data_IF_085245607417
#
_entry.id   IF_085245607417
#
_cell.length_a   1.000
_cell.length_b   1.000
_cell.length_c   1.000
_cell.angle_alpha   90.00
_cell.angle_beta   90.00
_cell.angle_gamma   90.00
#
_symmetry.space_group_name_H-M   'P 1'
#
loop_
_entity.id
_entity.type
_entity.pdbx_description
1 polymer ?
#
# COMPACT_ATOMS: atom_id res chain seq x y z
N UNK A 1 19.91 -13.00 34.26
CA UNK A 1 20.60 -13.81 33.09
C UNK A 1 19.28 -12.93 32.11
N UNK A 2 19.70 -11.62 31.57
CA UNK A 2 18.27 -11.30 30.78
C UNK A 2 18.34 -12.16 29.27
N UNK A 3 17.52 -12.70 29.07
CA UNK A 3 17.67 -13.14 27.92
C UNK A 3 17.43 -12.45 26.71
N UNK A 4 18.70 -12.00 26.28
CA UNK A 4 18.40 -10.79 24.53
C UNK A 4 17.76 -11.25 24.29
N UNK A 5 16.44 -11.24 23.78
CA UNK A 5 15.41 -11.47 22.90
C UNK A 5 15.61 -10.33 21.84
N UNK A 6 15.86 -11.41 20.84
CA UNK A 6 16.00 -10.46 19.29
C UNK A 6 14.55 -9.95 19.40
N UNK A 7 14.36 -8.48 18.62
CA UNK A 7 13.65 -8.23 18.96
C UNK A 7 13.27 -7.55 17.01
N UNK A 8 11.76 -8.19 16.80
CA UNK A 8 11.63 -7.78 15.64
C UNK A 8 10.57 -6.18 15.51
N UNK A 9 11.18 -5.24 14.49
CA UNK A 9 10.31 -3.92 14.94
C UNK A 9 9.24 -4.42 13.65
N UNK A 10 7.95 -3.64 13.60
CA UNK A 10 6.87 -3.41 12.36
C UNK A 10 6.12 -1.95 13.06
N UNK A 11 6.41 -1.58 11.14
CA UNK A 11 6.16 -0.04 10.85
C UNK A 11 4.25 -0.41 10.55
N UNK A 12 3.29 0.95 10.68
CA UNK A 12 2.15 0.86 10.23
C UNK A 12 1.75 0.71 8.38
N UNK A 13 3.37 0.15 7.67
CA UNK A 13 2.73 -0.05 6.59
C UNK A 13 3.40 -1.24 6.53
N UNK A 14 3.66 -2.43 7.44
CA UNK A 14 4.34 -3.49 7.00
C UNK A 14 3.37 -4.70 7.83
N UNK A 15 2.11 -4.32 8.04
CA UNK A 15 1.37 -5.07 9.05
C UNK A 15 0.97 -6.81 8.27
N UNK A 16 1.83 -7.49 7.63
CA UNK A 16 1.81 -8.93 7.32
C UNK A 16 1.25 -10.17 7.71
N UNK A 17 0.55 -10.81 6.91
CA UNK A 17 -0.28 -11.96 7.11
C UNK A 17 0.49 -13.14 7.51
N UNK A 18 1.99 -12.97 7.05
CA UNK A 18 3.01 -13.82 7.28
C UNK A 18 3.87 -13.83 8.33
N UNK A 19 3.12 -14.27 9.39
CA UNK A 19 4.22 -14.40 10.89
C UNK A 19 5.82 -15.02 10.95
N UNK A 20 6.13 -15.80 10.23
CA UNK A 20 7.24 -16.70 10.39
C UNK A 20 8.18 -16.26 10.65
N UNK A 21 8.55 -14.53 10.17
CA UNK A 21 10.14 -14.02 10.24
C UNK A 21 9.60 -13.64 11.92
N UNK A 22 8.45 -12.99 12.59
CA UNK A 22 8.49 -13.19 13.66
C UNK A 22 8.67 -13.69 14.67
N UNK A 23 8.66 -15.27 14.75
CA UNK A 23 8.79 -16.02 15.74
C UNK A 23 10.18 -16.03 16.14
N UNK A 24 10.10 -16.30 17.59
CA UNK A 24 11.36 -17.07 18.78
C UNK A 24 11.03 -15.06 19.34
N UNK A 25 11.11 -14.60 19.00
CA UNK A 25 11.18 -12.71 19.10
C UNK A 25 10.11 -12.01 19.40
N UNK A 26 10.47 -10.73 20.38
CA UNK A 26 9.36 -10.05 21.02
C UNK A 26 9.20 -8.63 19.73
N UNK A 27 8.03 -8.20 19.28
CA UNK A 27 7.42 -7.86 18.28
C UNK A 27 7.37 -6.29 19.04
N UNK A 28 7.69 -5.54 18.37
CA UNK A 28 7.54 -3.43 18.52
C UNK A 28 6.78 -3.41 17.39
N UNK A 29 5.64 -2.76 17.79
CA UNK A 29 4.41 -2.18 16.69
C UNK A 29 4.49 -1.20 17.29
N UNK A 30 5.24 -0.17 16.31
CA UNK A 30 5.17 1.02 16.56
C UNK A 30 4.54 2.12 15.56
N UNK A 31 3.66 3.27 15.90
CA UNK A 31 3.29 4.30 15.15
C UNK A 31 4.03 5.50 15.42
N UNK A 32 4.93 5.29 13.97
CA UNK A 32 5.88 5.49 13.50
C UNK A 32 5.46 7.38 12.92
N UNK A 33 5.94 8.12 13.48
CA UNK A 33 5.42 9.76 13.45
C UNK A 33 5.19 10.10 12.07
N UNK A 34 6.03 9.40 11.08
CA UNK A 34 6.17 9.70 9.79
C UNK A 34 4.48 9.57 8.74
N UNK A 35 3.89 8.73 10.07
CA UNK A 35 2.87 8.28 8.86
C UNK A 35 1.42 8.84 9.94
N UNK A 36 1.94 9.82 11.61
CA UNK A 36 0.57 10.64 11.62
C UNK A 36 1.03 12.04 12.07
N UNK A 37 2.32 12.49 11.79
CA UNK A 37 2.34 14.16 12.35
C UNK A 37 2.89 14.83 11.29
N UNK A 38 3.75 14.09 10.55
CA UNK A 38 4.54 14.78 9.21
C UNK A 38 4.11 15.72 8.75
N UNK A 39 2.93 15.35 8.36
CA UNK A 39 2.10 16.72 7.58
C UNK A 39 0.64 16.48 7.91
N UNK A 40 -0.04 17.23 8.06
CA UNK A 40 -1.57 17.28 7.81
C UNK A 40 -2.86 16.63 7.47
N UNK A 41 -2.39 15.07 7.77
CA UNK A 41 -3.23 14.32 7.02
C UNK A 41 -4.38 14.05 7.21
N UNK A 42 -5.03 13.34 6.08
CA UNK A 42 -6.56 13.18 6.13
C UNK A 42 -6.82 12.12 7.15
N UNK A 43 -7.88 12.49 7.94
CA UNK A 43 -8.87 11.65 8.90
C UNK A 43 -8.29 10.45 8.76
N UNK A 44 -9.37 9.99 7.93
CA UNK A 44 -9.21 8.14 7.50
C UNK A 44 -8.18 7.80 7.24
N UNK A 45 -6.98 8.49 6.99
CA UNK A 45 -5.56 7.72 6.78
C UNK A 45 -4.86 7.53 8.45
N UNK A 46 -5.24 8.56 8.91
CA UNK A 46 -5.07 8.04 10.00
C UNK A 46 -5.94 6.92 11.07
N UNK A 47 -7.10 7.10 10.66
CA UNK A 47 -8.14 5.97 11.70
C UNK A 47 -7.65 4.66 10.55
N UNK A 48 -6.95 4.47 9.42
CA UNK A 48 -6.95 3.80 8.76
C UNK A 48 -5.46 2.68 9.13
N UNK A 49 -4.37 3.87 9.60
CA UNK A 49 -3.41 3.26 10.26
C UNK A 49 -3.40 2.92 11.90
N UNK A 50 -3.87 3.53 12.67
CA UNK A 50 -4.25 3.11 13.97
C UNK A 50 -5.15 1.95 14.01
N UNK A 51 -6.31 1.62 13.22
CA UNK A 51 -7.63 0.91 13.64
C UNK A 51 -6.71 -0.64 12.75
N UNK A 52 -5.95 -0.70 11.83
CA UNK A 52 -5.14 -1.69 11.26
C UNK A 52 -4.15 -2.20 12.22
N UNK A 53 -3.46 -1.29 12.63
CA UNK A 53 -2.50 -1.43 13.58
C UNK A 53 -2.96 -1.97 15.26
N UNK A 54 -4.38 -1.55 15.82
CA UNK A 54 -4.67 -2.37 16.84
C UNK A 54 -5.52 -3.95 16.75
N UNK A 55 -6.07 -3.89 15.37
CA UNK A 55 -6.18 -5.17 14.56
C UNK A 55 -5.02 -6.26 14.85
N UNK A 56 -3.79 -5.47 14.20
CA UNK A 56 -2.48 -6.42 13.73
C UNK A 56 -1.67 -6.62 15.45
N UNK A 57 -1.71 -5.88 16.69
CA UNK A 57 -1.62 -6.05 17.73
C UNK A 57 -2.69 -7.34 18.29
N UNK A 58 -3.57 -7.18 17.53
CA UNK A 58 -4.65 -8.55 18.46
C UNK A 58 -4.34 -10.04 17.94
N UNK A 59 -4.20 -9.59 16.29
CA UNK A 59 -3.44 -10.86 15.58
C UNK A 59 -2.41 -11.71 16.36
N UNK A 60 -1.42 -10.82 16.26
CA UNK A 60 0.15 -11.53 16.60
C UNK A 60 -0.02 -11.79 18.57
N UNK A 61 -1.28 -10.91 19.10
CA UNK A 61 -1.15 -11.98 20.16
C UNK A 61 -2.16 -13.07 20.03
N UNK A 62 -2.77 -13.44 19.26
CA UNK A 62 -3.80 -14.74 18.87
C UNK A 62 -2.83 -15.48 18.68
N UNK A 63 -1.73 -15.04 18.11
CA UNK A 63 -0.64 -16.33 17.51
C UNK A 63 0.88 -16.67 18.46
N UNK A 64 0.47 -15.85 19.44
CA UNK A 64 0.81 -16.22 20.79
C UNK A 64 2.98 -15.49 20.58
N UNK A 65 2.67 -14.26 19.87
CA UNK A 65 3.78 -13.31 19.74
C UNK A 65 3.99 -12.63 20.97
N UNK A 66 5.07 -12.38 21.24
CA UNK A 66 4.83 -11.30 22.25
C UNK A 66 5.11 -9.81 22.07
N UNK A 67 4.16 -8.83 22.18
CA UNK A 67 3.69 -7.69 21.56
C UNK A 67 4.04 -6.30 22.63
N UNK A 68 4.69 -5.52 22.12
CA UNK A 68 4.61 -4.41 22.38
C UNK A 68 4.46 -2.99 21.80
N UNK A 69 3.37 -2.26 21.98
CA UNK A 69 2.70 -1.19 21.13
C UNK A 69 3.72 0.30 21.92
N UNK A 70 3.81 0.54 20.54
CA UNK A 70 4.78 2.41 21.46
C UNK A 70 3.67 3.63 20.24
N UNK A 71 3.56 4.28 21.18
CA UNK A 71 2.75 5.74 20.57
C UNK A 71 3.92 6.68 20.45
N UNK A 72 4.76 6.47 20.36
CA UNK A 72 6.11 7.14 20.71
C UNK A 72 7.38 6.60 20.19
N UNK A 73 8.73 7.31 20.08
CA UNK A 73 10.44 7.15 19.98
C UNK A 73 10.45 6.13 20.66
N UNK A 74 10.58 6.37 22.03
CA UNK A 74 10.91 5.62 23.26
C UNK A 74 11.77 4.13 22.94
N UNK A 75 11.40 3.25 22.02
CA UNK A 75 11.93 2.08 21.54
C UNK A 75 13.31 2.43 20.66
N UNK A 76 13.31 3.33 20.59
CA UNK A 76 15.08 3.79 19.91
C UNK A 76 15.92 3.69 21.12
N UNK A 77 15.61 4.48 22.22
CA UNK A 77 16.78 4.13 23.60
C UNK A 77 16.84 3.07 24.55
N UNK A 78 15.53 2.58 24.35
CA UNK A 78 15.39 1.59 25.41
C UNK A 78 16.16 0.25 24.48
N UNK A 79 16.09 -0.25 22.96
CA UNK A 79 16.26 -1.20 22.43
C UNK A 79 17.98 -0.80 21.57
N UNK A 80 18.82 0.18 21.77
CA UNK A 80 19.70 0.34 20.98
C UNK A 80 20.62 -0.73 20.97
N UNK A 81 20.81 -1.55 22.19
CA UNK A 81 22.04 -2.46 22.13
C UNK A 81 21.73 -3.79 21.86
N UNK A 82 20.26 -4.17 21.43
CA UNK A 82 19.98 -5.21 20.94
C UNK A 82 19.93 -5.28 19.54
N UNK A 83 20.25 -6.85 18.84
CA UNK A 83 20.22 -7.29 17.52
C UNK A 83 18.40 -7.00 16.94
N UNK A 84 18.50 -6.40 15.75
CA UNK A 84 16.95 -5.81 15.65
C UNK A 84 16.96 -6.49 14.30
N UNK A 85 15.24 -6.54 14.33
CA UNK A 85 15.16 -7.31 12.97
C UNK A 85 13.98 -6.56 12.52
N UNK A 86 13.33 -6.12 11.12
CA UNK A 86 13.16 -5.23 10.52
C UNK A 86 12.66 -5.52 8.97
N UNK A 87 11.47 -5.65 8.22
CA UNK A 87 11.73 -5.24 6.67
C UNK A 87 12.30 -4.26 6.17
N UNK A 88 12.97 -4.67 5.22
CA UNK A 88 13.18 -2.80 4.15
C UNK A 88 11.82 -1.85 4.03
N UNK A 89 12.38 -0.97 5.30
CA UNK A 89 11.01 0.32 5.60
C UNK A 89 10.89 0.64 3.97
N UNK A 90 11.27 0.89 3.24
CA UNK A 90 11.15 1.65 1.72
C UNK A 90 10.92 2.87 2.36
N UNK A 91 11.51 3.89 3.04
CA UNK A 91 11.39 4.93 3.40
C UNK A 91 12.66 5.91 3.95
N UNK A 92 13.59 6.50 3.30
CA UNK A 92 14.73 6.93 3.31
C UNK A 92 14.70 7.49 4.85
N UNK A 93 13.82 8.87 5.41
CA UNK A 93 13.98 8.73 6.65
C UNK A 93 13.84 8.27 7.92
N UNK A 94 13.11 6.78 7.51
CA UNK A 94 12.76 5.69 8.61
C UNK A 94 14.39 5.45 8.32
N UNK A 95 14.28 4.45 7.38
CA UNK A 95 15.86 4.14 6.79
C UNK A 95 17.26 4.89 7.95
N UNK A 96 17.30 5.98 7.54
CA UNK A 96 18.40 6.51 8.47
C UNK A 96 18.10 6.85 9.80
N UNK A 97 17.15 7.20 10.10
CA UNK A 97 16.55 6.98 11.28
C UNK A 97 17.35 5.71 11.91
N UNK A 98 17.04 4.68 11.74
CA UNK A 98 16.86 3.17 12.20
C UNK A 98 18.79 2.86 12.22
N UNK A 99 19.32 3.10 11.23
CA UNK A 99 20.84 3.30 10.93
C UNK A 99 21.54 4.05 12.03
N UNK A 100 21.05 5.20 12.34
CA UNK A 100 21.35 5.83 13.57
C UNK A 100 21.55 5.50 15.11
N UNK A 101 20.36 4.83 15.21
CA UNK A 101 20.12 4.25 16.65
C UNK A 101 20.36 3.11 17.08
N UNK A 102 20.52 2.19 16.14
CA UNK A 102 20.50 0.67 16.29
C UNK A 102 21.80 0.45 15.55
N UNK A 103 22.60 -0.32 15.95
CA UNK A 103 23.82 -0.71 15.80
C UNK A 103 23.84 -2.46 14.89
N UNK A 104 22.88 -3.58 15.32
CA UNK A 104 22.64 -4.24 15.07
C UNK A 104 21.66 -4.61 13.74
N UNK A 105 21.47 -4.21 12.86
CA UNK A 105 20.35 -3.81 12.38
C UNK A 105 20.34 -5.43 11.14
N UNK A 106 19.39 -6.56 11.50
CA UNK A 106 19.08 -7.43 10.29
C UNK A 106 17.37 -7.25 9.54
N UNK A 107 17.64 -7.01 8.47
CA UNK A 107 16.73 -6.38 7.21
C UNK A 107 16.42 -7.24 6.15
N UNK A 108 15.24 -7.49 6.46
CA UNK A 108 15.01 -8.75 5.24
C UNK A 108 13.98 -7.67 4.27
N UNK A 109 13.76 -8.96 3.17
CA UNK A 109 13.06 -8.50 2.23
C UNK A 109 11.52 -7.87 2.33
N UNK A 110 11.25 -6.99 1.96
CA UNK A 110 9.92 -6.65 2.25
C UNK A 110 8.92 -7.36 0.96
N UNK A 111 7.71 -8.14 1.78
CA UNK A 111 7.04 -8.80 1.39
C UNK A 111 5.99 -7.91 0.40
N UNK A 112 5.77 -6.53 0.97
CA UNK A 112 4.85 -6.00 -0.40
C UNK A 112 5.39 -5.70 -1.62
N UNK A 113 6.39 -6.25 -2.00
CA UNK A 113 6.86 -5.85 -3.04
C UNK A 113 7.19 -7.43 -3.99
N UNK A 114 7.69 -7.68 -5.06
CA UNK A 114 8.16 -8.54 -5.99
C UNK A 114 9.50 -8.56 -5.56
N UNK A 115 10.55 -7.79 -4.83
CA UNK A 115 11.70 -7.63 -4.69
C UNK A 115 12.73 -7.46 -6.06
N UNK A 116 12.33 -7.09 -7.03
CA UNK A 116 13.14 -7.28 -8.28
C UNK A 116 14.20 -6.51 -8.59
N UNK A 117 15.65 -7.04 -9.10
CA UNK A 117 16.12 -6.36 -9.64
C UNK A 117 16.40 -6.32 -11.07
N UNK A 118 15.68 -4.99 -11.58
CA UNK A 118 15.85 -4.44 -12.29
C UNK A 118 15.94 -2.71 -12.44
N UNK A 119 16.71 -2.40 -13.43
CA UNK A 119 17.77 -0.82 -12.82
C UNK A 119 16.89 -0.39 -14.50
N UNK A 120 16.08 -0.56 -15.59
CA UNK A 120 15.22 0.21 -16.49
C UNK A 120 14.53 1.36 -16.17
N UNK A 121 15.09 2.43 -16.80
CA UNK A 121 14.13 3.99 -16.16
C UNK A 121 13.15 3.94 -17.49
N UNK A 122 12.61 3.09 -17.91
CA UNK A 122 11.39 3.19 -18.88
C UNK A 122 10.83 1.99 -18.11
N UNK A 123 8.78 2.16 -17.85
CA UNK A 123 8.18 1.40 -17.60
C UNK A 123 7.77 0.44 -18.52
N UNK A 124 7.83 0.55 -19.61
CA UNK A 124 7.31 -0.11 -20.92
C UNK A 124 8.17 -1.17 -21.30
N UNK A 125 9.99 -0.84 -20.75
CA UNK A 125 11.11 -1.81 -20.83
C UNK A 125 10.84 -2.94 -19.84
N UNK A 126 10.61 -1.89 -18.57
CA UNK A 126 10.54 -2.73 -17.15
C UNK A 126 9.35 -3.63 -17.13
N UNK A 127 8.32 -3.15 -17.71
CA UNK A 127 7.38 -4.01 -17.70
C UNK A 127 7.41 -5.15 -18.72
N UNK A 128 8.31 -5.40 -19.81
CA UNK A 128 7.96 -6.41 -20.27
C UNK A 128 8.89 -7.65 -20.23
N UNK A 129 9.96 -6.97 -19.13
CA UNK A 129 11.21 -8.51 -18.45
C UNK A 129 10.14 -8.24 -17.47
N UNK A 130 8.95 -7.85 -16.51
CA UNK A 130 8.25 -8.87 -15.55
C UNK A 130 7.48 -9.43 -15.98
N UNK A 131 6.96 -9.24 -17.33
CA UNK A 131 6.18 -10.48 -17.94
C UNK A 131 6.70 -11.89 -18.18
N UNK A 132 8.17 -11.41 -19.03
CA UNK A 132 8.82 -12.57 -19.12
C UNK A 132 9.53 -13.00 -18.05
N UNK A 133 9.76 -12.35 -17.08
CA UNK A 133 10.41 -12.93 -15.65
C UNK A 133 9.61 -14.01 -15.07
N UNK A 134 8.36 -13.59 -15.11
CA UNK A 134 7.27 -14.12 -14.22
C UNK A 134 5.96 -15.26 -15.12
N UNK A 135 6.69 -15.25 -16.35
CA UNK A 135 5.87 -16.11 -17.06
C UNK A 135 4.47 -15.40 -16.84
N UNK A 136 4.02 -14.25 -17.20
CA UNK A 136 2.60 -13.58 -17.43
C UNK A 136 2.46 -13.29 -17.78
N UNK A 137 1.30 -13.78 -18.68
CA UNK A 137 0.34 -13.19 -20.30
C UNK A 137 1.70 -13.68 -21.30
N UNK A 138 2.55 -15.02 -21.30
CA UNK A 138 2.83 -15.42 -22.08
C UNK A 138 2.63 -16.65 -23.04
N UNK A 139 2.80 -16.23 -24.49
CA UNK A 139 2.86 -17.67 -25.06
C UNK A 139 3.86 -17.91 -25.85
N UNK A 140 4.45 -19.33 -25.85
CA UNK A 140 5.48 -20.00 -26.42
C UNK A 140 6.53 -18.41 -26.48
N UNK A 141 6.69 -17.70 -25.42
CA UNK A 141 8.34 -16.35 -25.47
C UNK A 141 7.77 -15.23 -25.80
N UNK A 142 6.60 -15.16 -26.52
CA UNK A 142 5.88 -14.35 -27.31
C UNK A 142 4.88 -13.34 -26.31
N UNK A 143 4.95 -12.05 -26.47
CA UNK A 143 3.18 -11.54 -25.80
C UNK A 143 1.56 -12.51 -25.85
N UNK A 144 1.09 -13.05 -25.35
CA UNK A 144 -0.27 -13.13 -25.43
C UNK A 144 -0.91 -11.89 -26.08
N UNK A 145 -1.58 -12.64 -27.06
CA UNK A 145 -2.48 -11.56 -27.81
C UNK A 145 -1.89 -10.50 -28.83
N UNK A 146 -0.25 -10.92 -29.06
CA UNK A 146 0.55 -10.49 -29.92
C UNK A 146 1.03 -9.13 -29.79
N UNK A 147 0.37 -8.37 -28.26
CA UNK A 147 0.97 -7.01 -28.22
C UNK A 147 1.47 -7.34 -26.11
N UNK A 148 2.28 -5.72 -25.98
CA UNK A 148 2.53 -6.11 -24.84
C UNK A 148 2.01 -5.38 -23.92
N UNK A 149 0.91 -4.27 -24.14
CA UNK A 149 -0.10 -3.60 -23.63
C UNK A 149 -0.91 -3.25 -24.11
N UNK A 150 -2.46 -3.45 -23.99
CA UNK A 150 -4.07 -2.84 -24.31
C UNK A 150 -4.16 -1.54 -24.09
N UNK A 151 -3.53 -0.77 -23.51
CA UNK A 151 -3.78 1.17 -22.80
C UNK A 151 -4.29 1.62 -24.07
N UNK A 152 -4.43 1.22 -25.32
CA UNK A 152 -5.15 2.13 -25.98
C UNK A 152 -6.49 1.14 -26.11
N UNK A 153 -7.01 0.76 -25.48
CA UNK A 153 -8.46 0.05 -25.36
C UNK A 153 -8.89 0.38 -24.49
N UNK A 154 -8.50 1.18 -23.56
CA UNK A 154 -8.85 1.42 -22.15
C UNK A 154 -9.34 3.08 -21.19
N UNK A 155 -9.96 4.06 -22.71
CA UNK A 155 -10.10 5.12 -22.95
C UNK A 155 -11.79 5.15 -23.45
N UNK A 156 -12.60 3.92 -23.25
CA UNK A 156 -13.90 4.29 -23.26
C UNK A 156 -14.67 5.22 -22.51
N UNK A 157 -15.81 5.81 -23.05
CA UNK A 157 -16.20 6.77 -22.68
C UNK A 157 -17.43 5.79 -21.56
N UNK A 158 -17.61 6.59 -20.74
CA UNK A 158 -18.81 5.96 -19.56
C UNK A 158 -20.25 6.22 -20.29
N UNK A 159 -20.90 4.65 -20.39
CA UNK A 159 -22.10 4.83 -21.00
C UNK A 159 -23.18 5.51 -19.75
N UNK A 160 -24.08 6.49 -20.51
CA UNK A 160 -25.46 7.20 -19.38
C UNK A 160 -25.83 6.34 -18.72
N UNK A 161 -26.53 5.19 -19.22
CA UNK A 161 -27.01 4.30 -18.08
C UNK A 161 -26.65 2.86 -17.57
N UNK A 162 -25.01 3.10 -17.35
CA UNK A 162 -24.31 2.29 -17.27
C UNK A 162 -24.51 2.00 -15.38
N UNK A 163 -24.72 1.16 -14.65
CA UNK A 163 -24.70 0.75 -13.34
C UNK A 163 -23.42 0.72 -12.69
N UNK A 164 -23.16 1.18 -11.91
CA UNK A 164 -21.50 1.29 -11.16
C UNK A 164 -21.86 0.49 -9.75
N UNK A 165 -21.27 -0.20 -9.66
CA UNK A 165 -21.21 -1.00 -8.22
C UNK A 165 -20.85 -0.10 -7.04
N UNK A 166 -21.56 0.22 -6.22
CA UNK A 166 -21.27 0.67 -4.66
C UNK A 166 -19.75 0.19 -4.29
N UNK A 167 -19.49 1.24 -3.37
CA UNK A 167 -18.03 1.01 -2.76
C UNK A 167 -18.47 0.17 -1.59
N UNK A 168 -17.53 -0.37 -0.77
CA UNK A 168 -18.00 -1.30 0.55
C UNK A 168 -17.71 0.02 1.65
N UNK A 169 -18.56 -0.08 2.72
CA UNK A 169 -18.16 0.69 3.94
C UNK A 169 -17.48 -0.41 4.77
N UNK A 170 -16.60 0.00 6.26
CA UNK A 170 -16.14 -0.88 7.08
C UNK A 170 -17.02 0.02 7.92
N UNK A 171 -17.14 -1.20 9.46
CA UNK A 171 -16.52 -0.48 10.52
C UNK A 171 -16.47 -2.05 11.32
N UNK A 172 -15.86 -1.62 12.43
CA UNK A 172 -15.45 -2.53 13.23
C UNK A 172 -15.18 -1.96 14.62
N UNK A 173 -14.93 -2.66 15.92
CA UNK A 173 -14.27 -2.38 17.17
C UNK A 173 -12.98 -1.23 17.06
N UNK A 174 -12.03 -1.66 16.07
CA UNK A 174 -10.96 -0.73 15.47
C UNK A 174 -11.01 0.32 15.28
N UNK A 175 -11.73 0.43 14.12
CA UNK A 175 -11.73 1.98 13.41
C UNK A 175 -12.99 2.37 14.60
N UNK A 176 -13.95 2.11 15.52
CA UNK A 176 -14.88 3.19 15.70
C UNK A 176 -13.66 3.58 17.18
N UNK A 177 -12.74 2.64 17.58
CA UNK A 177 -11.49 3.02 18.57
C UNK A 177 -10.50 4.01 17.64
N UNK A 178 -10.40 3.82 17.00
CA UNK A 178 -9.61 4.65 15.85
C UNK A 178 -9.96 6.22 15.63
N UNK A 179 -11.61 6.21 15.60
CA UNK A 179 -12.09 7.80 14.63
C UNK A 179 -12.03 8.40 15.95
N UNK A 180 -11.84 7.94 17.32
CA UNK A 180 -11.23 8.46 18.81
C UNK A 180 -10.32 8.95 19.15
N UNK A 181 -9.78 8.04 18.91
CA UNK A 181 -7.99 8.28 18.97
C UNK A 181 -7.36 9.51 18.35
N UNK A 182 -8.01 9.27 16.85
CA UNK A 182 -7.19 10.30 15.71
C UNK A 182 -7.60 11.75 16.22
N UNK A 183 -9.17 11.81 16.34
CA UNK A 183 -9.41 13.67 17.48
C UNK A 183 -8.17 13.81 17.57
N UNK A 184 -7.02 13.66 18.40
CA UNK A 184 -5.68 14.31 18.85
C UNK A 184 -5.10 15.26 18.19
N UNK A 185 -5.04 14.65 16.36
CA UNK A 185 -4.54 14.84 15.64
C UNK A 185 -4.43 16.43 14.74
N UNK A 186 -3.82 17.47 14.45
CA UNK A 186 -4.52 18.14 13.39
C UNK A 186 -4.52 17.10 11.84
N UNK A 187 -6.06 17.55 11.46
CA UNK A 187 -6.56 16.83 10.26
C UNK A 187 -7.44 17.57 9.15
N UNK A 188 -7.32 16.70 8.02
CA UNK A 188 -8.11 17.49 7.09
C UNK A 188 -9.11 16.21 6.78
N UNK A 189 -10.51 16.55 6.10
CA UNK A 189 -11.26 15.71 5.88
C UNK A 189 -12.74 15.64 6.80
N UNK A 190 -13.40 14.28 6.49
CA UNK A 190 -13.98 13.77 7.28
C UNK A 190 -14.23 12.49 7.20
N UNK A 191 -14.44 11.59 8.42
CA UNK A 191 -14.48 10.21 8.56
C UNK A 191 -15.87 9.66 9.35
N UNK A 192 -16.73 10.32 8.39
CA UNK A 192 -18.25 9.85 8.61
C UNK A 192 -18.87 8.49 8.57
N UNK A 193 -18.25 8.34 6.80
CA UNK A 193 -18.03 6.79 6.27
C UNK A 193 -16.73 6.50 6.32
N UNK A 194 -16.59 5.54 6.24
CA UNK A 194 -14.87 4.65 6.19
C UNK A 194 -14.97 3.45 5.25
N UNK A 195 -14.37 3.72 4.18
CA UNK A 195 -13.97 2.96 2.67
C UNK A 195 -12.63 2.71 3.06
N UNK A 196 -12.12 1.97 4.30
CA UNK A 196 -10.94 1.54 3.85
C UNK A 196 -10.70 -0.13 4.27
N UNK A 197 -10.45 -1.31 4.32
CA UNK A 197 -10.02 -2.33 5.47
C UNK A 197 -8.84 -2.49 6.01
N UNK A 198 -9.25 -2.30 7.73
CA UNK A 198 -8.10 -2.58 8.63
C UNK A 198 -8.01 -3.95 9.20
N UNK A 199 -8.68 -5.12 8.13
CA UNK A 199 -8.43 -6.36 8.91
C UNK A 199 -7.59 -7.03 7.41
N UNK A 200 -6.99 -8.43 7.40
CA UNK A 200 -6.92 -9.22 6.54
C UNK A 200 -8.02 -9.28 5.57
N UNK A 201 -9.43 -10.24 6.62
CA UNK A 201 -10.52 -10.19 5.86
C UNK A 201 -11.05 -9.72 5.25
N UNK A 202 -11.35 -8.17 5.77
CA UNK A 202 -11.66 -6.99 4.85
C UNK A 202 -11.04 -6.49 3.45
N UNK A 203 -10.06 -6.90 3.79
CA UNK A 203 -9.20 -6.45 2.74
C UNK A 203 -9.08 -7.61 1.28
N UNK A 204 -9.39 -8.70 1.76
CA UNK A 204 -9.84 -9.63 1.01
C UNK A 204 -11.13 -9.88 0.70
N UNK A 205 -12.21 -9.47 1.39
CA UNK A 205 -13.66 -8.95 1.20
C UNK A 205 -13.34 -8.07 -0.02
N UNK A 206 -13.00 -7.04 0.40
CA UNK A 206 -12.76 -5.34 -0.74
C UNK A 206 -12.25 -5.55 -2.04
N UNK A 207 -11.61 -6.70 -2.00
CA UNK A 207 -10.70 -6.97 -3.68
C UNK A 207 -11.58 -8.34 -4.04
N UNK A 208 -12.51 -9.35 -3.43
CA UNK A 208 -13.49 -10.15 -4.15
C UNK A 208 -14.11 -9.23 -4.55
N UNK A 209 -15.09 -8.16 -4.24
CA UNK A 209 -15.95 -7.50 -4.39
C UNK A 209 -15.83 -6.67 -5.88
N UNK A 210 -14.25 -6.41 -5.99
CA UNK A 210 -13.58 -5.89 -7.35
C UNK A 210 -13.89 -6.76 -8.40
N UNK A 211 -13.55 -7.93 -7.78
CA UNK A 211 -13.03 -9.27 -9.16
C UNK A 211 -14.39 -9.61 -9.50
N UNK A 212 -15.26 -9.74 -8.86
CA UNK A 212 -16.62 -10.21 -8.94
C UNK A 212 -17.85 -8.67 -9.92
N UNK A 213 -17.57 -8.06 -9.21
CA UNK A 213 -18.81 -6.77 -9.95
C UNK A 213 -18.03 -6.04 -10.33
N UNK A 214 -17.01 -6.09 -10.58
CA UNK A 214 -16.00 -3.83 -10.91
C UNK A 214 -15.17 -4.60 -12.42
N UNK A 215 -14.15 -5.98 -12.19
CA UNK A 215 -13.41 -5.80 -12.72
C UNK A 215 -13.28 -5.90 -14.23
N UNK A 216 -14.90 -6.86 -14.75
CA UNK A 216 -14.75 -6.89 -16.47
C UNK A 216 -14.92 -5.29 -16.63
N UNK A 217 -15.40 -4.31 -15.92
CA UNK A 217 -15.45 -3.16 -16.89
C UNK A 217 -13.55 -2.14 -16.76
N UNK A 218 -13.20 -2.75 -15.86
CA UNK A 218 -11.92 -2.28 -15.30
C UNK A 218 -10.68 -1.20 -16.43
N UNK A 219 -10.72 -2.15 -17.28
CA UNK A 219 -9.88 -1.76 -18.43
C UNK A 219 -10.56 -0.78 -19.11
N UNK A 220 -11.97 -0.78 -19.62
CA UNK A 220 -12.90 0.03 -20.73
C UNK A 220 -12.61 1.59 -20.12
N UNK A 221 -13.19 1.23 -18.87
CA UNK A 221 -13.61 2.93 -18.16
C UNK A 221 -12.29 3.39 -17.26
N UNK A 222 -10.77 2.79 -17.22
CA UNK A 222 -10.10 3.27 -16.52
C UNK A 222 -9.65 4.47 -16.26
N UNK A 223 -10.03 5.10 -17.01
CA UNK A 223 -9.82 6.85 -17.45
C UNK A 223 -11.03 7.86 -17.55
N UNK A 224 -12.05 7.14 -17.26
CA UNK A 224 -13.47 7.61 -16.91
C UNK A 224 -13.19 8.60 -15.37
N UNK A 225 -13.90 9.39 -15.10
CA UNK A 225 -14.17 10.27 -14.53
C UNK A 225 -15.81 10.37 -14.56
N UNK A 226 -16.82 10.57 -12.98
CA UNK A 226 -17.76 10.66 -12.69
C UNK A 226 -18.12 11.78 -11.44
N UNK A 227 -18.66 12.99 -11.56
CA UNK A 227 -19.03 13.37 -9.74
C UNK A 227 -19.58 12.66 -8.98
N UNK A 228 -20.28 11.67 -9.15
CA UNK A 228 -20.94 11.18 -8.43
C UNK A 228 -20.74 9.86 -7.99
N UNK A 229 -20.18 9.23 -8.54
CA UNK A 229 -19.03 7.93 -8.21
C UNK A 229 -17.34 7.97 -8.49
N UNK A 230 -17.00 8.28 -6.99
CA UNK A 230 -15.37 8.83 -7.03
C UNK A 230 -14.49 7.79 -7.40
N UNK A 231 -14.85 6.30 -7.18
CA UNK A 231 -14.13 4.83 -7.20
C UNK A 231 -14.45 3.78 -8.56
N UNK A 232 -15.59 4.31 -9.59
CA UNK A 232 -16.14 3.65 -10.69
C UNK A 232 -15.64 2.57 -10.41
N UNK A 233 -14.94 1.86 -11.59
CA UNK A 233 -14.71 0.10 -11.29
C UNK A 233 -13.35 0.16 -10.85
N UNK A 234 -12.65 1.04 -10.30
CA UNK A 234 -11.57 1.05 -9.40
C UNK A 234 -11.31 0.27 -8.41
N UNK A 235 -10.51 -0.83 -8.07
CA UNK A 235 -10.53 -1.77 -6.96
C UNK A 235 -10.51 -1.35 -5.48
N UNK A 236 -9.84 -0.37 -5.27
CA UNK A 236 -9.69 0.19 -4.29
C UNK A 236 -8.84 -0.38 -2.93
N UNK A 237 -7.59 -1.32 -3.82
CA UNK A 237 -7.09 -1.64 -2.73
C UNK A 237 -5.63 -1.22 -2.41
N UNK A 238 -5.40 -0.11 -2.45
CA UNK A 238 -4.03 0.57 -2.55
C UNK A 238 -3.40 0.59 -1.19
N UNK A 239 -4.65 1.48 -0.44
CA UNK A 239 -4.26 0.97 1.56
C UNK A 239 -4.22 -0.45 1.80
N UNK A 240 -4.83 -1.35 1.64
CA UNK A 240 -3.95 -2.75 1.87
C UNK A 240 -3.14 -2.79 1.41
N UNK A 241 -3.00 -2.93 0.12
CA UNK A 241 -1.62 -3.66 -0.69
C UNK A 241 -0.43 -2.86 0.21
N UNK A 242 -0.35 -1.85 0.45
CA UNK A 242 0.30 -0.67 0.61
C UNK A 242 0.68 -1.02 2.33
N UNK A 243 -0.08 -1.08 3.25
CA UNK A 243 0.14 -1.26 4.60
C UNK A 243 0.56 -3.10 4.93
N UNK A 244 0.29 -3.78 3.94
CA UNK A 244 0.42 -5.12 4.16
C UNK A 244 -0.63 -5.55 4.61
N UNK A 245 -2.15 -5.44 4.35
CA UNK A 245 -3.21 -6.42 4.88
C UNK A 245 -3.51 -7.10 3.57
N UNK A 246 -2.94 -6.79 2.62
CA UNK A 246 -3.35 -7.73 1.58
C UNK A 246 -1.90 -8.08 0.98
N UNK A 247 -1.86 -9.44 0.92
CA UNK A 247 -0.93 -9.80 -0.35
C UNK A 247 -0.38 -9.90 -1.67
N UNK A 248 0.41 -9.23 -1.71
CA UNK A 248 0.21 -9.16 -3.28
C UNK A 248 0.76 -10.32 -4.46
N UNK A 249 1.06 -11.47 -3.83
CA UNK A 249 1.21 -13.20 -4.82
C UNK A 249 -0.54 -13.27 -4.96
N UNK A 250 -1.21 -13.30 -3.78
CA UNK A 250 -2.81 -13.63 -3.58
C UNK A 250 -3.47 -12.73 -4.50
N UNK A 251 -3.17 -11.64 -5.06
CA UNK A 251 -3.74 -10.56 -5.91
C UNK A 251 -3.77 -10.96 -7.16
N UNK A 252 -1.96 -10.87 -7.57
CA UNK A 252 -2.01 -11.57 -8.60
C UNK A 252 -2.50 -12.84 -9.22
N UNK A 253 -2.47 -13.98 -8.14
CA UNK A 253 -3.37 -15.37 -8.66
C UNK A 253 -4.50 -15.34 -9.04
N UNK A 254 -5.42 -14.40 -8.14
CA UNK A 254 -6.54 -14.05 -8.11
C UNK A 254 -7.30 -13.79 -9.45
N UNK A 255 -6.33 -12.59 -9.81
CA UNK A 255 -6.58 -11.72 -11.07
C UNK A 255 -6.21 -12.88 -12.47
N UNK A 256 -5.44 -13.16 -12.02
CA UNK A 256 -4.98 -14.42 -13.59
C UNK A 256 -5.97 -15.70 -13.62
N UNK A 257 -6.84 -15.81 -12.66
CA UNK A 257 -8.14 -16.66 -12.24
C UNK A 257 -9.10 -16.57 -12.89
N UNK A 258 -9.72 -15.06 -13.32
CA UNK A 258 -10.66 -14.77 -13.71
C UNK A 258 -11.34 -14.66 -15.37
N UNK A 259 -12.01 -14.81 -14.76
CA UNK A 259 -12.29 -14.84 -16.57
C UNK A 259 -13.34 -13.45 -16.86
N UNK A 260 -12.31 -12.63 -17.85
CA UNK A 260 -13.00 -11.03 -17.56
C UNK A 260 -12.01 -10.84 -18.90
N UNK A 261 -12.73 -9.37 -19.96
CA UNK A 261 -11.78 -9.06 -20.91
C UNK A 261 -10.62 -9.08 -20.92
N UNK A 262 -9.41 -9.23 -21.88
CA UNK A 262 -8.05 -9.33 -21.73
C UNK A 262 -7.82 -8.11 -21.21
N UNK A 263 -7.83 -7.28 -21.75
CA UNK A 263 -7.52 -5.75 -21.42
C UNK A 263 -7.58 -5.05 -20.36
N UNK A 264 -8.75 -5.40 -19.27
CA UNK A 264 -9.23 -5.47 -17.76
C UNK A 264 -7.91 -6.02 -16.97
N UNK A 265 -7.80 -7.90 -17.17
CA UNK A 265 -6.79 -8.19 -16.60
C UNK A 265 -5.25 -7.81 -16.86
N UNK A 266 -5.03 -7.25 -18.21
CA UNK A 266 -3.38 -6.57 -18.36
C UNK A 266 -2.89 -5.72 -18.06
N UNK A 267 -4.19 -4.70 -18.12
CA UNK A 267 -4.55 -3.15 -17.46
C UNK A 267 -4.26 -3.10 -16.15
N UNK A 268 -4.76 -3.92 -15.40
CA UNK A 268 -4.74 -4.17 -14.11
C UNK A 268 -3.11 -4.75 -13.63
N UNK A 269 -3.07 -6.04 -14.00
CA UNK A 269 -1.68 -6.73 -13.58
C UNK A 269 -0.44 -5.26 -13.76
N UNK A 270 -0.55 -4.63 -15.01
CA UNK A 270 0.26 -3.42 -16.10
C UNK A 270 0.72 -3.00 -14.65
N UNK A 271 -0.77 -2.12 -13.45
CA UNK A 271 -0.49 -0.99 -12.92
C UNK A 271 0.14 -1.59 -11.50
N UNK A 272 0.06 -2.83 -11.16
CA UNK A 272 0.89 -3.68 -9.92
C UNK A 272 2.32 -4.27 -10.72
N UNK A 273 2.31 -5.03 -10.93
CA UNK A 273 3.88 -5.90 -11.18
C UNK A 273 4.74 -4.45 -12.79
N UNK A 274 4.08 -3.55 -13.19
CA UNK A 274 4.45 -2.58 -13.93
C UNK A 274 4.54 -1.66 -13.05
N UNK A 275 3.80 -1.03 -12.86
CA UNK A 275 4.11 0.86 -12.27
C UNK A 275 4.62 0.94 -11.37
N UNK A 276 3.56 -0.04 -10.25
CA UNK A 276 4.32 -0.11 -8.77
C UNK A 276 5.20 -0.39 -8.43
N UNK A 277 6.26 -1.61 -9.03
CA UNK A 277 7.29 -1.92 -8.88
C UNK A 277 8.05 -1.27 -9.61
N UNK A 278 7.61 -0.65 -10.84
CA UNK A 278 9.02 0.68 -11.26
C UNK A 278 9.27 2.04 -10.47
N UNK A 279 7.90 2.35 -10.25
CA UNK A 279 7.85 3.59 -8.98
C UNK A 279 9.02 2.69 -7.54
N UNK A 280 9.03 1.44 -7.45
CA UNK A 280 9.82 1.43 -6.44
C UNK A 280 11.37 1.30 -6.76
N UNK A 281 11.70 0.80 -8.02
CA UNK A 281 12.93 1.04 -8.83
C UNK A 281 13.88 2.52 -8.73
N UNK A 282 12.42 3.42 -9.13
CA UNK A 282 12.57 4.76 -9.36
C UNK A 282 12.69 5.50 -8.03
N UNK A 283 11.82 5.26 -6.65
CA UNK A 283 12.54 6.05 -5.60
C UNK A 283 13.59 4.91 -5.04
N UNK A 284 14.03 4.33 -5.32
CA UNK A 284 15.35 3.41 -4.66
C UNK A 284 16.45 4.40 -5.27
N UNK A 285 16.24 4.45 -6.76
CA UNK A 285 17.36 4.90 -7.08
C UNK A 285 17.70 6.81 -7.28
N UNK A 286 16.49 7.24 -6.90
CA UNK A 286 16.51 8.58 -7.26
C UNK A 286 15.21 9.45 -5.89
N UNK A 287 15.29 8.69 -5.04
CA UNK A 287 14.67 9.45 -3.86
C UNK A 287 14.83 10.26 -3.62
N UNK A 288 15.90 11.28 -3.54
CA UNK A 288 16.65 12.39 -2.63
C UNK A 288 16.15 13.58 -4.15
N UNK A 289 16.74 13.34 -5.60
CA UNK A 289 16.15 14.18 -6.51
C UNK A 289 14.75 14.55 -6.15
N UNK A 290 14.12 13.23 -6.42
CA UNK A 290 12.60 12.72 -6.66
C UNK A 290 12.05 13.99 -5.58
N UNK A 291 12.47 14.53 -4.57
CA UNK A 291 11.68 15.67 -3.48
C UNK A 291 12.46 16.51 -3.56
N UNK A 292 13.31 17.13 -3.98
CA UNK A 292 14.49 18.46 -4.11
C UNK A 292 14.56 18.86 -5.43
N UNK A 293 14.38 18.61 -6.24
CA UNK A 293 14.75 18.87 -7.69
C UNK A 293 13.44 20.02 -8.01
N UNK A 294 13.49 20.94 -8.83
CA UNK A 294 12.33 21.74 -9.78
C UNK A 294 12.76 21.93 -10.87
N UNK A 295 12.53 21.19 -11.87
CA UNK A 295 12.92 21.56 -13.10
C UNK A 295 12.51 22.73 -14.06
N UNK A 296 11.26 22.93 -13.60
CA UNK A 296 10.83 24.38 -14.00
C UNK A 296 10.71 25.73 -13.27
N UNK A 297 11.44 25.25 -11.86
CA UNK A 297 11.35 26.86 -10.89
C UNK A 297 10.14 26.82 -10.75
N UNK A 298 9.25 26.47 -10.49
CA UNK A 298 8.14 26.85 -10.04
C UNK A 298 7.93 27.29 -8.33
N UNK A 299 7.32 28.13 -8.11
CA UNK A 299 7.34 28.86 -6.43
C UNK A 299 5.96 29.03 -5.81
N UNK A 300 4.87 29.40 -6.92
CA UNK A 300 3.76 29.23 -6.29
C UNK A 300 3.17 28.31 -4.91
N UNK A 301 3.05 29.17 -4.56
CA UNK A 301 1.97 28.26 -3.32
C UNK A 301 0.46 27.47 -3.91
N UNK A 302 0.25 26.79 -3.11
CA UNK A 302 -0.94 26.04 -3.92
C UNK A 302 -2.14 26.45 -3.10
N UNK A 303 -3.15 27.28 -3.98
CA UNK A 303 -4.37 27.96 -3.43
C UNK A 303 -4.83 27.32 -2.45
N UNK A 304 -5.38 27.82 -1.60
CA UNK A 304 -6.08 27.37 -0.26
C UNK A 304 -7.60 26.65 -0.61
N UNK A 305 -8.00 28.02 -1.59
CA UNK A 305 -9.50 27.24 -2.60
C UNK A 305 -9.56 25.72 -3.13
N UNK A 306 -8.01 25.16 -3.49
CA UNK A 306 -8.10 24.15 -4.32
C UNK A 306 -7.73 23.18 -3.01
N UNK A 307 -7.35 23.53 -1.92
CA UNK A 307 -7.14 22.44 -1.00
C UNK A 307 -8.76 22.19 0.24
N UNK A 308 -9.52 23.52 -0.04
CA UNK A 308 -10.84 23.23 0.63
C UNK A 308 -11.99 22.89 -0.81
N UNK A 309 -11.55 22.60 -1.44
CA UNK A 309 -12.80 22.30 -2.72
C UNK A 309 -13.48 23.28 -3.03
N UNK A 310 -12.72 25.04 -3.00
CA UNK A 310 -14.20 25.92 -2.95
C UNK A 310 -13.53 26.67 -4.19
N UNK A 311 -12.84 26.19 -5.66
CA UNK A 311 -12.16 26.58 -6.33
C UNK A 311 -13.31 27.53 -7.36
N UNK A 312 -14.36 27.23 -7.49
CA UNK A 312 -15.69 27.85 -8.11
C UNK A 312 -16.16 28.96 -7.74
#
# INVERSE_FOLDING_TARGET
MQTCSDIFLIFPHQLFEGIEPLRGKKVLLIEEPLFFTQYRFHIQKLVLHRASMKFYEAYLREQKITVEYYEDERYLQRYQDHTIYLYDVVDDWLSKKLHRHFRQLRILPNPNFLNVQDSNRFLHHYYINRRKELGIFMDNGKPYGGKWSFDSDNRKKLPKEIRIPPGLLFENSHIEEAKTYCQRFDTVGSCENFYYPTTFGEAKINFQHFLSAKFAHFGDYQDAIDGRNPYLFHSNISSSLNNGLLDLGYVIDQVLKQDVPYNAKEGFIRQIIGWREFMLTVYRSSHIPLRTTNFFGFSRKIPPKLLSGKSG
#
